data_IF_587174849909
#
_entry.id   IF_587174849909
#
_cell.length_a   1.000
_cell.length_b   1.000
_cell.length_c   1.000
_cell.angle_alpha   90.00
_cell.angle_beta   90.00
_cell.angle_gamma   90.00
#
_symmetry.space_group_name_H-M   'P 1'
#
loop_
_entity.id
_entity.type
_entity.pdbx_description
1 polymer ?
#
# COMPACT_ATOMS: atom_id res chain seq x y z
N UNK A 1 -15.34 7.00 -13.61
CA UNK A 1 -13.99 6.88 -14.31
C UNK A 1 -13.83 5.90 -14.38
N UNK A 2 -12.81 5.36 -15.63
CA UNK A 2 -12.57 3.98 -15.08
C UNK A 2 -11.10 3.56 -14.16
N UNK A 3 -11.58 1.87 -13.58
CA UNK A 3 -11.20 1.58 -12.61
C UNK A 3 -9.68 1.44 -12.51
N UNK A 4 -9.28 0.99 -14.11
CA UNK A 4 -7.72 0.61 -14.08
C UNK A 4 -6.83 1.40 -14.15
N UNK A 5 -6.57 2.78 -14.62
CA UNK A 5 -5.81 3.80 -14.17
C UNK A 5 -5.24 3.88 -12.39
N UNK A 6 -6.51 3.80 -11.62
CA UNK A 6 -6.99 4.22 -10.06
C UNK A 6 -5.71 2.54 -9.35
N UNK A 7 -5.79 1.63 -9.91
CA UNK A 7 -5.85 0.21 -9.50
C UNK A 7 -4.01 0.21 -10.09
N UNK A 8 -3.84 0.49 -11.38
CA UNK A 8 -2.37 0.39 -11.46
C UNK A 8 -1.72 1.53 -10.78
N UNK A 9 -2.36 2.82 -10.50
CA UNK A 9 -1.61 3.95 -9.81
C UNK A 9 -1.54 3.79 -8.10
N UNK A 10 -2.31 2.70 -7.77
CA UNK A 10 -2.07 1.77 -6.65
C UNK A 10 -1.25 1.04 -6.49
N UNK A 11 -0.74 0.13 -7.18
CA UNK A 11 0.01 -1.06 -7.16
C UNK A 11 1.33 -0.32 -7.36
N UNK A 12 1.44 0.82 -8.06
CA UNK A 12 2.57 1.65 -8.30
C UNK A 12 3.00 2.39 -7.15
N UNK A 13 1.81 2.77 -6.22
CA UNK A 13 2.09 3.70 -5.05
C UNK A 13 3.03 2.47 -4.04
N UNK A 14 2.03 1.58 -3.69
CA UNK A 14 2.69 0.48 -2.89
C UNK A 14 4.16 0.04 -3.28
N UNK A 15 4.44 -0.45 -4.24
CA UNK A 15 5.83 -0.80 -4.46
C UNK A 15 6.57 0.36 -4.31
N UNK A 16 6.51 1.74 -4.50
CA UNK A 16 7.29 3.23 -4.63
C UNK A 16 7.45 2.95 -2.71
N UNK A 17 6.61 3.06 -2.15
CA UNK A 17 6.56 3.27 -0.62
C UNK A 17 7.59 2.00 -0.17
N UNK A 18 7.52 1.00 -0.78
CA UNK A 18 8.23 -0.48 0.13
C UNK A 18 9.11 -0.22 -0.82
N UNK A 19 9.66 0.34 -1.77
CA UNK A 19 11.13 0.28 -2.18
C UNK A 19 11.89 1.50 -2.00
N UNK A 20 11.26 2.48 -1.48
CA UNK A 20 11.77 3.35 -0.57
C UNK A 20 12.46 2.76 1.17
N UNK A 21 11.29 2.21 1.66
CA UNK A 21 11.77 1.35 2.38
C UNK A 21 12.78 0.14 2.86
N UNK A 22 12.65 -0.34 1.60
CA UNK A 22 14.33 -1.25 1.24
C UNK A 22 15.68 -0.18 1.08
N UNK A 23 15.85 0.66 0.09
CA UNK A 23 16.82 2.48 0.02
C UNK A 23 16.97 2.73 1.54
N UNK A 24 15.89 3.14 2.63
CA UNK A 24 16.13 4.14 3.86
C UNK A 24 17.18 2.18 4.50
N UNK A 25 17.14 1.01 4.06
CA UNK A 25 18.09 0.23 4.83
C UNK A 25 19.53 0.18 3.98
N UNK A 26 19.62 0.54 3.02
CA UNK A 26 20.74 0.64 2.07
C UNK A 26 20.89 -0.62 1.33
N UNK A 27 19.74 -1.27 1.24
CA UNK A 27 19.30 -2.15 -0.06
C UNK A 27 19.30 -1.47 -1.31
N UNK A 28 20.24 -1.52 -2.09
CA UNK A 28 19.65 -0.99 -3.17
C UNK A 28 20.39 -2.08 -4.44
N UNK A 29 20.85 -3.63 -4.38
CA UNK A 29 20.87 -3.74 -5.29
C UNK A 29 19.99 -4.70 -5.85
N UNK A 30 20.35 -6.17 -6.70
CA UNK A 30 19.06 -6.75 -7.22
C UNK A 30 18.61 -8.21 -6.24
N UNK A 31 19.87 -7.77 -5.25
CA UNK A 31 19.71 -9.22 -4.21
C UNK A 31 18.24 -9.06 -3.27
N UNK A 32 18.40 -7.92 -2.67
CA UNK A 32 16.62 -7.59 -2.63
C UNK A 32 15.70 -7.55 -2.96
N UNK A 33 15.42 -8.10 -4.31
CA UNK A 33 14.53 -8.53 -4.94
C UNK A 33 13.35 -9.39 -4.30
N UNK A 34 13.77 -10.50 -3.88
CA UNK A 34 13.43 -11.35 -3.54
C UNK A 34 12.32 -10.88 -1.67
N UNK A 35 12.99 -10.31 -1.09
CA UNK A 35 12.13 -10.02 0.04
C UNK A 35 11.49 -8.18 -0.06
N UNK A 36 11.92 -7.69 -1.31
CA UNK A 36 11.02 -6.73 -1.68
C UNK A 36 9.54 -7.33 -2.12
N UNK A 37 9.68 -8.70 -3.32
CA UNK A 37 8.67 -9.00 -3.62
C UNK A 37 7.69 -9.77 -2.15
N UNK A 38 8.28 -10.27 -1.37
CA UNK A 38 7.77 -10.76 0.22
C UNK A 38 7.44 -9.90 0.99
N UNK A 39 7.49 -8.45 0.85
CA UNK A 39 6.74 -7.62 1.15
C UNK A 39 5.66 -6.95 0.39
N UNK A 40 5.84 -6.56 -0.78
CA UNK A 40 5.31 -5.79 -1.58
C UNK A 40 4.00 -6.98 -1.94
N UNK A 41 4.17 -8.42 -2.55
CA UNK A 41 3.19 -8.91 -3.10
C UNK A 41 2.16 -9.21 -1.71
N UNK A 42 2.27 -9.73 -1.04
CA UNK A 42 1.36 -9.71 0.27
C UNK A 42 0.48 -8.63 1.00
N UNK A 43 1.52 -6.93 0.59
CA UNK A 43 0.84 -5.95 0.88
C UNK A 43 -0.47 -5.35 0.09
N UNK A 44 -0.27 -6.03 -1.42
CA UNK A 44 -0.95 -5.32 -2.95
C UNK A 44 -1.85 -6.47 -2.43
N UNK A 45 -1.91 -7.88 -2.29
CA UNK A 45 -2.78 -9.12 -2.44
C UNK A 45 -3.65 -8.32 -0.79
N UNK A 46 -3.58 -7.95 0.13
CA UNK A 46 -4.28 -7.68 1.49
C UNK A 46 -4.85 -6.91 1.44
N UNK A 47 -3.90 -5.40 0.41
CA UNK A 47 -4.59 -4.19 -0.66
C UNK A 47 -5.67 -4.25 -0.88
N UNK A 48 -5.94 -5.22 -2.48
CA UNK A 48 -6.80 -5.13 -2.70
C UNK A 48 -7.81 -6.22 -2.48
N UNK A 49 -7.69 -6.91 -1.45
CA UNK A 49 -8.39 -7.85 -0.59
C UNK A 49 -9.64 -6.89 -0.01
N UNK A 50 -9.17 -6.15 0.70
CA UNK A 50 -10.10 -4.82 1.52
C UNK A 50 -10.04 -3.56 0.71
N UNK A 51 -10.16 -3.45 -0.23
CA UNK A 51 -10.29 -2.13 -0.94
C UNK A 51 -11.57 -1.96 -0.89
N UNK A 52 -12.37 -3.25 -1.46
CA UNK A 52 -14.01 -3.38 -1.75
C UNK A 52 -14.45 -2.65 -0.74
N UNK A 53 -14.16 -3.20 0.37
CA UNK A 53 -14.90 -3.33 1.68
C UNK A 53 -14.54 -1.65 2.39
N UNK A 54 -13.75 -1.12 2.19
CA UNK A 54 -13.66 0.71 2.18
C UNK A 54 -14.26 1.61 0.99
N UNK A 55 -14.99 0.75 -0.09
CA UNK A 55 -15.49 1.30 -1.20
C UNK A 55 -13.96 2.55 -2.00
N UNK A 56 -12.89 2.00 -1.94
CA UNK A 56 -11.62 2.49 -2.36
C UNK A 56 -11.62 2.60 -4.21
N UNK A 57 -12.73 1.87 -4.82
CA UNK A 57 -13.01 2.21 -6.20
C UNK A 57 -14.40 2.43 -6.13
N UNK A 58 -15.33 3.15 -5.17
CA UNK A 58 -16.73 4.02 -5.60
C UNK A 58 -16.20 5.42 -5.63
N UNK A 59 -17.01 5.80 -7.16
CA UNK A 59 -16.71 7.53 -7.30
C UNK A 59 -17.16 8.27 -6.02
N UNK A 60 -18.25 8.07 -5.54
CA UNK A 60 -18.22 8.81 -4.42
C UNK A 60 -17.84 9.37 -3.46
N UNK A 61 -16.61 7.75 -2.96
CA UNK A 61 -15.16 8.16 -2.06
C UNK A 61 -14.36 8.24 -3.13
N UNK A 62 -13.58 7.43 -3.87
CA UNK A 62 -12.62 8.69 -4.94
C UNK A 62 -12.26 10.13 -5.20
N UNK A 63 -13.82 10.49 -5.59
CA UNK A 63 -13.29 11.99 -5.58
C UNK A 63 -13.99 12.87 -4.34
N UNK A 64 -13.77 11.92 -2.91
CA UNK A 64 -14.11 12.44 -1.69
C UNK A 64 -13.11 12.93 -0.67
N UNK A 65 -12.33 14.39 -0.74
CA UNK A 65 -11.25 14.70 -0.35
C UNK A 65 -11.52 14.13 1.32
N UNK A 66 -12.72 14.67 1.74
CA UNK A 66 -13.16 14.07 3.25
C UNK A 66 -13.05 12.62 3.63
N UNK A 67 -12.84 11.66 2.44
CA UNK A 67 -12.45 10.33 2.37
C UNK A 67 -10.94 9.62 2.36
N UNK A 68 -10.57 10.63 2.66
CA UNK A 68 -8.72 10.17 2.32
C UNK A 68 -8.32 9.42 3.91
N UNK A 69 -9.15 9.45 4.56
CA UNK A 69 -8.92 8.68 5.71
C UNK A 69 -9.12 6.99 5.99
N UNK A 70 -9.79 6.90 4.63
CA UNK A 70 -10.31 5.54 3.99
C UNK A 70 -8.72 4.63 3.59
N UNK A 71 -8.14 5.01 2.48
CA UNK A 71 -6.65 4.47 2.16
C UNK A 71 -6.26 4.19 3.62
N UNK A 72 -5.91 5.13 4.96
CA UNK A 72 -5.25 4.66 5.69
C UNK A 72 -5.76 4.33 6.67
N UNK A 73 -7.40 4.01 6.74
CA UNK A 73 -7.48 2.68 7.41
C UNK A 73 -7.67 1.21 7.10
N UNK A 74 -7.80 1.06 5.49
CA UNK A 74 -7.51 0.15 4.68
C UNK A 74 -5.88 -0.28 4.92
N UNK A 75 -4.90 0.34 4.77
CA UNK A 75 -3.68 0.16 5.34
C UNK A 75 -2.84 -0.94 6.69
N UNK A 76 -4.42 0.08 7.03
CA UNK A 76 -4.26 -0.19 8.93
C UNK A 76 -4.67 -1.85 9.27
N UNK A 77 -4.95 -2.70 8.58
CA UNK A 77 -5.83 -3.54 8.21
C UNK A 77 -4.83 -4.62 7.80
N UNK A 78 -4.69 -3.92 5.89
CA UNK A 78 -3.75 -4.51 5.01
C UNK A 78 -2.42 -4.87 5.69
N UNK A 79 -1.62 -3.67 6.26
CA UNK A 79 -0.29 -4.38 6.35
C UNK A 79 0.04 -5.07 7.01
N UNK A 80 -0.79 -5.32 8.69
CA UNK A 80 -0.29 -6.15 9.65
C UNK A 80 -0.69 -7.45 9.35
N UNK A 81 -1.77 -7.71 8.32
CA UNK A 81 -2.11 -8.98 7.79
C UNK A 81 -1.08 -9.05 6.45
N UNK A 82 -0.63 -8.74 5.75
CA UNK A 82 0.46 -8.87 4.99
C UNK A 82 1.83 -9.38 5.73
N UNK A 83 2.16 -8.67 6.70
CA UNK A 83 3.20 -8.80 7.60
C UNK A 83 3.35 -10.24 8.36
N UNK A 84 1.74 -10.80 8.57
CA UNK A 84 1.50 -12.02 8.97
C UNK A 84 1.95 -13.34 7.59
N UNK A 85 1.15 -12.40 6.87
CA UNK A 85 2.21 -13.15 5.38
C UNK A 85 2.71 -13.81 5.20
N UNK A 86 3.79 -12.17 5.17
CA UNK A 86 5.41 -12.04 5.21
C UNK A 86 6.06 -13.14 5.56
N UNK A 87 5.42 -13.44 7.07
CA UNK A 87 6.43 -14.04 7.88
C UNK A 87 6.12 -15.56 7.78
N UNK A 88 5.05 -16.19 7.21
CA UNK A 88 5.01 -17.52 6.68
C UNK A 88 5.58 -17.65 5.81
N UNK A 89 5.41 -16.83 4.31
CA UNK A 89 6.38 -17.01 3.43
C UNK A 89 8.25 -17.16 3.74
N UNK A 90 8.23 -16.37 4.48
CA UNK A 90 9.83 -16.72 5.05
C UNK A 90 10.41 -17.29 6.00
N UNK A 91 9.77 -18.08 7.17
CA UNK A 91 9.54 -19.07 7.70
C UNK A 91 10.35 -18.25 9.32
N UNK A 92 10.19 -16.73 9.40
CA UNK A 92 10.56 -16.38 10.15
C UNK A 92 9.23 -15.14 11.22
N UNK A 93 9.43 -14.98 12.27
CA UNK A 93 8.91 -14.07 13.11
C UNK A 93 8.97 -12.47 13.03
N UNK A 94 7.80 -12.01 12.84
CA UNK A 94 7.55 -10.32 12.76
C UNK A 94 7.90 -9.45 13.64
N UNK A 95 8.74 -8.91 13.02
CA UNK A 95 9.32 -7.83 13.98
C UNK A 95 8.39 -6.78 14.51
N UNK A 96 8.14 -6.17 15.77
CA UNK A 96 6.85 -5.25 16.19
C UNK A 96 7.37 -4.13 15.38
N UNK A 97 8.64 -3.66 15.24
CA UNK A 97 9.05 -2.39 14.58
C UNK A 97 9.15 -2.19 13.02
N UNK A 98 9.01 -3.46 12.59
CA UNK A 98 8.93 -3.62 10.93
C UNK A 98 7.40 -3.61 10.81
N UNK A 99 6.30 -4.28 11.33
CA UNK A 99 4.45 -3.92 11.62
C UNK A 99 4.30 -2.63 11.52
N UNK A 100 4.93 -1.88 12.71
CA UNK A 100 4.45 -0.75 13.04
C UNK A 100 4.94 0.81 11.61
N UNK A 101 6.10 0.19 11.98
CA UNK A 101 6.85 1.16 10.80
C UNK A 101 6.60 1.13 8.99
N UNK A 102 6.29 -0.41 8.42
CA UNK A 102 5.19 -0.73 7.62
C UNK A 102 3.81 -0.41 7.29
N UNK A 103 3.08 -0.25 8.58
CA UNK A 103 1.49 0.03 8.54
C UNK A 103 1.57 1.32 8.51
N UNK A 104 2.49 2.13 9.14
CA UNK A 104 2.40 4.31 9.03
C UNK A 104 2.95 4.53 7.47
N UNK A 105 4.23 4.02 7.24
CA UNK A 105 4.30 4.28 5.96
C UNK A 105 3.72 3.95 4.61
N UNK A 106 3.33 3.05 4.73
CA UNK A 106 2.11 2.52 3.76
C UNK A 106 0.86 3.38 3.42
N UNK A 107 0.73 3.48 4.41
CA UNK A 107 -0.80 4.35 5.35
C UNK A 107 -0.33 5.97 4.66
N UNK A 108 0.98 6.52 5.21
CA UNK A 108 0.84 7.74 4.51
C UNK A 108 1.41 7.67 2.90
N UNK A 109 1.82 7.11 2.84
CA UNK A 109 2.09 6.55 1.20
C UNK A 109 0.82 6.65 0.06
N UNK A 110 -0.37 5.68 0.64
CA UNK A 110 -1.72 5.84 -0.05
C UNK A 110 -2.38 6.99 0.03
N UNK A 111 -2.17 7.46 1.67
CA UNK A 111 -3.27 8.78 1.44
C UNK A 111 -2.46 10.38 0.22
N UNK A 112 -1.30 9.79 0.46
CA UNK A 112 -0.23 11.21 -0.23
C UNK A 112 -1.12 10.26 -1.79
N UNK A 113 -0.80 8.91 -2.14
CA UNK A 113 -1.16 8.92 -3.61
C UNK A 113 -2.49 8.95 -4.04
N UNK A 114 -3.29 8.66 -2.98
CA UNK A 114 -4.94 9.25 -3.08
C UNK A 114 -5.47 10.80 -3.21
N UNK A 115 -4.59 11.69 -2.68
CA UNK A 115 -4.62 13.00 -2.75
C UNK A 115 -4.17 13.04 -4.49
N UNK A 116 -3.37 12.84 -4.78
CA UNK A 116 -2.34 13.10 -5.91
C UNK A 116 -3.45 12.59 -7.02
N UNK A 117 -4.07 11.42 -7.14
CA UNK A 117 -5.48 10.89 -7.85
C UNK A 117 -6.23 12.16 -7.90
N UNK A 118 -6.77 12.60 -6.49
CA UNK A 118 -8.09 13.41 -6.04
C UNK A 118 -7.93 14.34 -7.31
N UNK A 119 -6.33 15.13 -7.38
CA UNK A 119 -6.10 16.75 -7.89
C UNK A 119 -6.42 15.97 -9.39
N UNK A 120 -5.38 14.98 -10.33
CA UNK A 120 -5.24 14.65 -11.35
C UNK A 120 -6.83 14.20 -11.47
N UNK A 121 -7.67 13.54 -10.84
CA UNK A 121 -8.89 13.66 -11.87
C UNK A 121 -10.22 14.41 -11.76
N UNK A 122 -10.17 15.86 -10.72
CA UNK A 122 -10.27 17.34 -11.24
C UNK A 122 -10.25 17.88 -12.01
N UNK A 123 -9.05 17.62 -12.73
CA UNK A 123 -8.65 18.39 -14.33
C UNK A 123 -9.38 17.31 -15.45
N UNK A 124 -9.68 16.55 -15.19
CA UNK A 124 -10.46 15.43 -16.51
C UNK A 124 -12.33 15.19 -16.57
#
# INVERSE_FOLDING_TARGET
MKRLPLIIGDLGALALVTAIGFATHGEIGLDYLPRFLAAYIPLALMWFLLAPWFGLFDESVTRNAAALYRPALTVIFAAPLAAVFRGFLLGESIQPIFAMVFVTTNALGMVAWRAIWLWLSKKS
#
